data_IF_658891008457
#
_entry.id   IF_658891008457
#
_cell.length_a   1.000
_cell.length_b   1.000
_cell.length_c   1.000
_cell.angle_alpha   90.00
_cell.angle_beta   90.00
_cell.angle_gamma   90.00
#
_symmetry.space_group_name_H-M   'P 1'
#
loop_
_entity.id
_entity.type
_entity.pdbx_description
1 polymer ?
#
# COMPACT_ATOMS: atom_id res chain seq x y z
N UNK A 1 27.10 3.09 -8.45
CA UNK A 1 26.96 1.92 -8.25
C UNK A 1 25.28 2.21 -8.13
N UNK A 2 24.56 1.06 -7.79
CA UNK A 2 22.75 1.51 -7.95
C UNK A 2 22.26 1.02 -6.36
N UNK A 3 21.74 1.94 -5.82
CA UNK A 3 21.16 1.77 -4.28
C UNK A 3 19.48 1.67 -4.40
N UNK A 4 18.89 1.06 -3.94
CA UNK A 4 17.70 0.75 -3.30
C UNK A 4 16.94 1.74 -2.53
N UNK A 5 16.12 2.46 -3.03
CA UNK A 5 15.87 3.82 -1.91
C UNK A 5 14.66 3.87 -1.63
N UNK A 6 14.22 4.47 -0.60
CA UNK A 6 12.61 4.53 -0.23
C UNK A 6 12.04 5.82 -1.16
N UNK A 7 11.55 5.70 -2.14
CA UNK A 7 10.66 6.60 -3.20
C UNK A 7 9.62 7.48 -2.18
N UNK A 8 9.19 7.00 -1.74
CA UNK A 8 7.89 7.15 -1.02
C UNK A 8 6.89 6.26 0.59
N UNK A 9 6.11 7.37 1.34
CA UNK A 9 5.26 6.04 1.89
C UNK A 9 3.99 7.24 2.15
N UNK A 10 3.15 6.59 2.39
CA UNK A 10 1.75 6.49 3.28
C UNK A 10 1.90 6.67 4.78
N UNK A 11 2.19 7.44 5.24
CA UNK A 11 2.21 7.20 7.10
C UNK A 11 1.19 6.78 7.80
N UNK A 12 0.82 5.64 8.84
CA UNK A 12 -0.10 5.39 9.47
C UNK A 12 -1.79 5.63 9.26
N UNK A 13 -1.80 4.82 7.47
CA UNK A 13 -3.54 5.22 7.41
C UNK A 13 -3.91 4.04 7.87
N UNK A 14 -5.26 4.01 7.40
CA UNK A 14 -5.70 3.37 7.71
C UNK A 14 -6.81 2.17 6.99
N UNK A 15 -6.41 0.58 7.26
CA UNK A 15 -7.72 0.14 6.38
C UNK A 15 -8.88 0.79 6.38
N UNK A 16 -9.52 0.47 5.37
CA UNK A 16 -11.32 1.11 5.10
C UNK A 16 -11.76 -0.58 4.83
N UNK A 17 -11.16 -1.56 4.06
CA UNK A 17 -11.87 -2.67 3.73
C UNK A 17 -10.85 -3.80 2.81
N UNK A 18 -11.28 -4.78 3.36
CA UNK A 18 -10.61 -5.70 3.41
C UNK A 18 -11.28 -7.08 2.64
N UNK A 19 -11.40 -7.21 1.42
CA UNK A 19 -11.93 -8.31 0.45
C UNK A 19 -10.76 -9.37 0.44
N UNK A 20 -11.34 -10.36 0.72
CA UNK A 20 -10.60 -12.01 0.94
C UNK A 20 -10.87 -12.38 -0.93
N UNK A 21 -11.99 -12.51 -1.46
CA UNK A 21 -11.90 -12.72 -2.42
C UNK A 21 -12.04 -12.45 -3.61
N UNK A 22 -11.78 -10.94 -3.55
CA UNK A 22 -11.39 -9.78 -4.78
C UNK A 22 -9.61 -10.22 -5.36
N UNK A 23 -9.40 -9.65 -5.88
CA UNK A 23 -7.51 -9.57 -6.89
C UNK A 23 -6.64 -9.24 -5.32
N UNK A 24 -5.41 -10.05 -5.83
CA UNK A 24 -4.79 -9.79 -4.51
C UNK A 24 -3.97 -8.40 -4.60
N UNK A 25 -4.02 -6.87 -4.74
CA UNK A 25 -3.86 -5.98 -4.86
C UNK A 25 -4.04 -5.33 -3.67
N UNK A 26 -3.93 -4.11 -3.31
CA UNK A 26 -4.01 -3.17 -2.28
C UNK A 26 -4.64 -1.55 -3.12
N UNK A 27 -6.30 -1.35 -2.80
CA UNK A 27 -6.30 -0.31 -3.68
C UNK A 27 -6.13 0.77 -2.44
N UNK A 28 -5.74 2.01 -3.03
CA UNK A 28 -5.40 3.06 -2.46
C UNK A 28 -6.07 4.60 -3.18
N UNK A 29 -6.27 5.21 -2.47
CA UNK A 29 -7.26 6.86 -3.47
C UNK A 29 -6.00 6.98 -4.07
N UNK A 30 -6.52 7.68 -4.91
CA UNK A 30 -4.96 8.41 -6.13
C UNK A 30 -4.78 9.62 -5.54
N UNK A 31 -5.50 10.69 -5.11
CA UNK A 31 -4.88 11.35 -4.01
C UNK A 31 -3.44 11.67 -2.90
N UNK A 32 -3.44 10.15 -2.56
CA UNK A 32 -2.36 9.93 -1.52
C UNK A 32 -1.67 8.88 -2.53
N UNK A 33 -2.00 7.93 -3.60
CA UNK A 33 -0.93 7.48 -4.70
C UNK A 33 -0.21 8.91 -5.10
N UNK A 34 -0.72 10.19 -5.53
CA UNK A 34 -0.02 11.29 -5.93
C UNK A 34 0.82 11.78 -5.05
N UNK A 35 0.45 11.89 -3.47
CA UNK A 35 1.30 12.41 -2.65
C UNK A 35 2.49 11.37 -2.12
N UNK A 36 2.34 10.44 -2.29
CA UNK A 36 3.50 9.44 -2.19
C UNK A 36 4.40 8.98 -3.13
N UNK A 37 3.90 9.39 -4.36
CA UNK A 37 4.85 9.55 -5.81
C UNK A 37 4.16 7.55 -6.03
N UNK A 38 3.45 7.20 -5.86
CA UNK A 38 3.64 5.67 -6.38
C UNK A 38 2.01 5.43 -7.09
N UNK A 39 2.58 4.81 -8.18
CA UNK A 39 2.33 4.20 -8.87
C UNK A 39 0.89 3.39 -9.14
N UNK A 40 0.29 3.27 -9.95
CA UNK A 40 -0.96 2.20 -10.31
C UNK A 40 -0.03 0.80 -11.09
N UNK A 41 -0.41 -0.68 -10.39
CA UNK A 41 0.75 -1.61 -10.30
C UNK A 41 2.09 -1.14 -10.17
N UNK A 42 2.37 -0.42 -9.18
CA UNK A 42 4.05 -0.55 -8.89
C UNK A 42 3.94 -1.29 -7.57
N UNK A 43 5.40 -2.17 -7.09
CA UNK A 43 5.27 -3.04 -5.99
C UNK A 43 5.45 -1.92 -4.69
N UNK A 44 4.83 -2.39 -3.87
CA UNK A 44 4.59 -1.64 -2.56
C UNK A 44 5.12 -2.81 -1.57
N UNK A 45 5.49 -1.89 -0.40
CA UNK A 45 5.90 -2.93 0.80
C UNK A 45 4.71 -2.63 2.25
N UNK A 46 3.59 -3.38 2.49
CA UNK A 46 3.07 -2.43 3.82
C UNK A 46 3.17 -3.50 5.11
N UNK A 47 3.23 -2.10 6.08
CA UNK A 47 3.84 -2.57 7.17
C UNK A 47 2.79 -2.21 8.04
N UNK A 48 2.05 -3.40 8.88
CA UNK A 48 1.16 -3.27 9.57
C UNK A 48 1.65 -3.00 11.01
N UNK A 49 1.34 -1.76 11.67
CA UNK A 49 1.12 -1.38 12.96
C UNK A 49 0.47 -2.06 13.79
N UNK A 50 -0.59 -2.88 13.79
CA UNK A 50 -1.82 -3.09 14.93
C UNK A 50 -1.05 -4.32 14.91
N UNK A 51 -1.09 -5.17 13.52
CA UNK A 51 -0.91 -6.36 13.97
C UNK A 51 0.67 -6.81 13.97
N UNK A 52 1.71 -6.18 13.49
CA UNK A 52 3.36 -6.42 13.16
C UNK A 52 3.55 -7.07 12.12
N UNK A 53 2.50 -7.59 11.28
CA UNK A 53 2.57 -8.34 9.60
C UNK A 53 2.99 -7.29 8.66
N UNK A 54 4.19 -8.03 8.07
CA UNK A 54 5.00 -7.39 6.85
C UNK A 54 4.37 -8.17 5.57
N UNK A 55 3.95 -7.70 4.82
CA UNK A 55 4.25 -8.11 3.03
C UNK A 55 3.97 -6.91 2.02
N UNK A 56 4.70 -7.81 0.76
CA UNK A 56 4.52 -7.12 -0.30
C UNK A 56 3.68 -7.22 -1.02
N UNK A 57 2.57 -6.11 -1.54
CA UNK A 57 1.75 -6.42 -3.56
C UNK A 57 2.18 -5.23 -4.32
N UNK A 58 1.26 -4.99 -5.13
CA UNK A 58 0.97 -4.04 -5.96
C UNK A 58 -0.34 -2.95 -5.50
N UNK A 59 -0.26 -1.68 -5.76
CA UNK A 59 -1.01 -0.84 -5.46
C UNK A 59 -2.13 -0.68 -6.68
N UNK A 60 -3.35 -0.50 -6.49
CA UNK A 60 -4.03 0.06 -7.72
C UNK A 60 -5.13 1.32 -7.27
N UNK A 61 -5.15 1.95 -8.47
CA UNK A 61 -6.06 3.42 -8.04
C UNK A 61 -7.59 3.11 -7.47
N UNK A 62 -7.80 3.93 -6.53
CA UNK A 62 -9.12 3.72 -5.52
C UNK A 62 -9.30 5.36 -6.13
N UNK A 63 -10.83 5.75 -6.18
CA UNK A 63 -11.25 7.23 -6.54
C UNK A 63 -10.78 8.07 -6.21
N UNK A 64 -10.58 8.98 -6.32
CA UNK A 64 -9.80 10.36 -5.80
C UNK A 64 -10.58 10.86 -4.65
N UNK A 65 -10.15 11.07 -3.71
CA UNK A 65 -10.89 11.69 -2.29
C UNK A 65 -11.75 11.21 -1.56
N UNK A 66 -11.94 9.42 -2.52
CA UNK A 66 -12.52 8.48 -1.45
C UNK A 66 -12.12 8.44 -0.21
N UNK A 67 -10.94 8.24 0.33
CA UNK A 67 -9.87 7.69 1.17
C UNK A 67 -9.70 6.73 1.51
N UNK A 68 -9.84 5.86 0.59
CA UNK A 68 -9.53 4.51 0.29
C UNK A 68 -8.27 3.56 0.44
N UNK A 69 -8.38 3.05 1.63
CA UNK A 69 -7.04 1.54 1.59
C UNK A 69 -7.64 0.35 1.54
N UNK A 70 -7.51 -0.58 0.76
CA UNK A 70 -8.28 -1.62 0.31
C UNK A 70 -7.33 -2.77 0.14
N UNK A 71 -6.85 -4.19 1.63
CA UNK A 71 -6.35 -4.61 1.08
C UNK A 71 -7.17 -6.48 0.58
N UNK A 72 -6.52 -6.56 -0.44
CA UNK A 72 -7.51 -7.56 -1.20
C UNK A 72 -6.93 -8.73 -1.47
N UNK A 73 -7.61 -9.74 -1.49
CA UNK A 73 -7.09 -11.16 -1.85
C UNK A 73 -6.26 -11.76 -0.72
N UNK A 74 -5.21 -12.71 -0.93
CA UNK A 74 -4.28 -13.23 -0.02
C UNK A 74 -3.91 -12.34 1.02
N UNK A 75 -3.72 -10.70 0.44
CA UNK A 75 -3.18 -9.99 2.10
C UNK A 75 -4.43 -9.37 2.12
N UNK A 76 -5.51 -10.52 2.61
CA UNK A 76 -6.61 -10.12 3.50
C UNK A 76 -6.62 -10.56 4.95
N UNK A 77 -6.01 -11.54 4.49
CA UNK A 77 -5.26 -12.07 5.87
C UNK A 77 -4.36 -11.55 6.46
N UNK A 78 -3.34 -10.50 5.99
CA UNK A 78 -2.47 -9.66 6.19
C UNK A 78 -2.92 -8.51 7.69
N UNK A 79 -3.91 -7.94 6.77
CA UNK A 79 -4.99 -6.62 7.33
C UNK A 79 -6.31 -6.86 7.84
N UNK A 80 -6.57 -5.96 8.52
CA UNK A 80 -8.17 -6.12 8.43
C UNK A 80 -8.84 -4.44 8.87
N UNK A 81 -10.25 -4.14 8.35
CA UNK A 81 -10.38 -2.61 8.70
C UNK A 81 -10.41 -2.32 10.02
N UNK A 82 -9.70 -1.38 10.00
CA UNK A 82 -9.35 -0.31 11.27
C UNK A 82 -7.71 -0.55 11.20
N UNK A 83 -7.09 -1.28 10.81
CA UNK A 83 -5.46 -1.46 11.12
C UNK A 83 -5.02 -0.20 10.65
N UNK A 84 -4.17 -0.03 11.60
CA UNK A 84 -3.35 1.23 10.95
C UNK A 84 -1.78 0.51 10.32
N UNK A 85 -1.70 1.13 9.03
CA UNK A 85 -0.72 0.55 8.31
C UNK A 85 0.50 1.75 7.54
N UNK A 86 1.43 1.40 7.57
CA UNK A 86 2.52 2.49 6.25
C UNK A 86 2.70 1.09 5.53
N UNK A 87 2.91 2.25 3.89
CA UNK A 87 2.71 1.63 2.83
C UNK A 87 3.57 2.59 2.01
N UNK A 88 4.92 1.70 1.23
CA UNK A 88 6.17 2.45 1.09
C UNK A 88 6.46 1.20 0.11
N UNK A 89 6.62 2.11 -1.09
CA UNK A 89 7.24 2.02 -2.37
C UNK A 89 9.29 2.44 -2.34
N UNK A 90 10.12 1.09 -3.11
CA UNK A 90 11.28 1.42 -3.17
C UNK A 90 11.86 1.52 -4.76
N UNK A 91 12.45 2.53 -4.90
CA UNK A 91 13.15 2.88 -6.41
C UNK A 91 14.88 2.80 -6.47
N UNK A 92 15.37 2.19 -7.90
CA UNK A 92 16.67 2.44 -7.89
C UNK A 92 17.19 3.68 -8.76
N UNK A 93 18.35 4.04 -8.12
CA UNK A 93 18.90 4.89 -8.14
C UNK A 93 20.89 4.92 -8.61
N UNK A 94 20.90 5.65 -8.88
CA UNK A 94 22.67 5.83 -9.36
C UNK A 94 23.03 6.42 -7.74
N UNK A 95 24.56 6.09 -6.80
CA UNK A 95 24.91 6.62 -5.94
C UNK A 95 25.08 7.94 -6.51
#
# INVERSE_FOLDING_TARGET
>A
MIRTMLQGKLHRVKVTHADLHYEGSCAIDQDFLDAAGILENEAIDIWNVTNGKRFSTYAIAAERGSRIISVNGAAAHCASVGDIVIIASFVTMPE
#
